data_IF_716868846724
#
_entry.id   IF_716868846724
#
_cell.length_a   1.000
_cell.length_b   1.000
_cell.length_c   1.000
_cell.angle_alpha   90.00
_cell.angle_beta   90.00
_cell.angle_gamma   90.00
#
_symmetry.space_group_name_H-M   'P 1'
#
loop_
_entity.id
_entity.type
_entity.pdbx_description
1 polymer ?
#
# COMPACT_ATOMS: atom_id res chain seq x y z
N UNK A 1 8.93 3.78 -9.97
CA UNK A 1 7.28 4.01 -9.07
C UNK A 1 7.46 3.97 -7.17
N UNK A 2 7.35 4.21 -6.41
CA UNK A 2 7.14 3.96 -4.70
C UNK A 2 5.53 3.11 -4.57
N UNK A 3 5.45 2.16 -3.80
CA UNK A 3 4.79 1.64 -3.54
C UNK A 3 4.54 1.36 -1.83
N UNK A 4 2.98 1.03 -1.76
CA UNK A 4 3.18 0.33 -0.47
C UNK A 4 1.92 -0.85 -0.53
N UNK A 5 2.24 -1.38 0.62
CA UNK A 5 1.37 -2.87 0.92
C UNK A 5 -0.05 -2.10 2.10
N UNK A 6 -1.15 -2.67 1.32
CA UNK A 6 -2.35 -2.42 2.23
C UNK A 6 -3.19 -3.80 2.13
N UNK A 7 -4.20 -3.59 3.04
CA UNK A 7 -5.42 -4.53 3.00
C UNK A 7 -6.84 -3.45 2.34
N UNK A 8 -7.47 -3.81 1.67
CA UNK A 8 -8.74 -3.30 1.29
C UNK A 8 -9.81 -3.53 2.52
N UNK A 9 -10.15 -2.66 3.22
CA UNK A 9 -11.35 -3.17 3.87
C UNK A 9 -12.85 -2.89 3.68
N UNK A 10 -13.05 -2.05 3.11
CA UNK A 10 -14.73 -1.60 2.69
C UNK A 10 -14.67 -0.68 1.48
N UNK A 11 -15.58 -0.34 0.91
CA UNK A 11 -16.08 0.62 0.08
C UNK A 11 -17.02 1.93 0.41
N UNK A 12 -17.12 3.08 0.84
CA UNK A 12 -17.75 3.63 1.37
C UNK A 12 -17.85 5.16 0.26
N UNK A 13 -18.07 6.27 0.79
CA UNK A 13 -18.59 7.37 0.12
C UNK A 13 -18.19 9.03 1.18
N UNK A 14 -17.63 9.68 0.14
CA UNK A 14 -17.01 11.01 0.99
C UNK A 14 -18.36 12.14 0.23
N UNK A 15 -19.03 12.38 1.05
CA UNK A 15 -19.71 13.98 0.33
C UNK A 15 -18.68 15.03 0.37
N UNK A 16 -18.87 15.90 -0.33
CA UNK A 16 -18.16 17.50 -0.73
C UNK A 16 -18.90 18.09 -0.03
N UNK A 17 -18.25 19.74 0.21
CA UNK A 17 -19.16 20.95 0.67
C UNK A 17 -19.98 21.53 -0.40
N UNK A 18 -19.41 21.03 -1.78
CA UNK A 18 -20.44 21.12 -2.80
C UNK A 18 -21.64 20.44 -3.35
N UNK A 19 -22.03 19.50 -2.45
CA UNK A 19 -23.34 18.52 -2.20
C UNK A 19 -22.50 17.16 -3.48
N UNK A 20 -21.56 17.52 -3.85
CA UNK A 20 -20.73 15.55 -4.36
C UNK A 20 -20.82 14.51 -4.00
N UNK A 21 -20.86 13.80 -4.18
CA UNK A 21 -20.44 12.27 -3.49
C UNK A 21 -19.49 11.73 -4.48
N UNK A 22 -18.41 11.15 -3.69
CA UNK A 22 -17.38 10.76 -4.09
C UNK A 22 -17.15 8.98 -3.32
N UNK A 23 -17.41 8.09 -4.44
CA UNK A 23 -17.03 6.41 -4.30
C UNK A 23 -15.48 6.48 -3.68
N UNK A 24 -16.01 5.95 -2.75
CA UNK A 24 -14.39 5.61 -2.35
C UNK A 24 -13.93 4.74 -1.48
N UNK A 25 -12.31 3.87 -2.03
CA UNK A 25 -11.86 2.20 -0.98
C UNK A 25 -11.56 2.85 0.10
N UNK A 26 -11.83 2.00 1.31
CA UNK A 26 -11.15 2.42 2.25
C UNK A 26 -10.03 1.26 2.72
N UNK A 27 -8.25 1.51 2.65
CA UNK A 27 -7.42 0.61 2.57
C UNK A 27 -6.38 1.07 3.96
N UNK A 28 -6.42 -0.35 4.60
CA UNK A 28 -5.57 -0.01 5.58
C UNK A 28 -4.26 -0.21 5.55
N UNK A 29 -3.37 0.52 5.62
CA UNK A 29 -2.36 0.37 4.94
C UNK A 29 -0.73 0.99 6.00
N UNK A 30 -0.24 0.10 5.92
CA UNK A 30 0.77 -0.41 6.84
C UNK A 30 0.45 -0.71 8.45
N UNK A 31 1.90 -1.09 8.96
CA UNK A 31 3.63 -0.28 8.72
C UNK A 31 3.88 -1.78 7.91
N UNK A 32 4.71 -0.93 7.04
CA UNK A 32 5.05 -2.00 5.98
C UNK A 32 6.72 -2.12 6.44
N UNK A 33 7.49 -3.14 6.67
CA UNK A 33 8.30 -3.25 7.48
C UNK A 33 9.54 -3.85 6.15
N UNK A 34 10.39 -3.61 6.18
CA UNK A 34 11.93 -4.25 5.19
C UNK A 34 12.37 -5.50 5.66
N UNK A 35 11.87 -6.27 5.17
CA UNK A 35 12.23 -7.69 5.57
C UNK A 35 13.66 -8.26 4.70
N UNK A 36 13.38 -7.62 3.75
CA UNK A 36 14.96 -8.23 2.30
C UNK A 36 15.23 -7.10 1.86
N UNK A 37 16.86 -7.01 1.42
CA UNK A 37 17.17 -6.15 0.57
C UNK A 37 17.73 -6.95 -0.72
N UNK A 38 17.70 -7.12 -1.61
CA UNK A 38 18.06 -7.69 -2.40
C UNK A 38 18.93 -6.93 -3.58
N UNK A 39 20.09 -7.42 -3.70
CA UNK A 39 21.37 -6.71 -5.01
C UNK A 39 21.48 -7.59 -5.68
N UNK A 40 21.68 -6.67 -6.90
CA UNK A 40 22.10 -7.39 -8.08
C UNK A 40 23.10 -8.59 -8.51
N UNK A 41 24.46 -8.35 -7.76
CA UNK A 41 25.41 -9.76 -7.17
C UNK A 41 25.30 -11.29 -6.75
N UNK A 42 24.24 -10.99 -5.42
CA UNK A 42 23.44 -12.17 -5.38
C UNK A 42 22.40 -12.62 -5.56
N UNK A 43 21.41 -11.93 -5.95
CA UNK A 43 19.70 -11.82 -6.07
C UNK A 43 19.42 -11.54 -7.85
N UNK A 44 20.54 -11.49 -8.31
CA UNK A 44 20.24 -11.46 -9.62
C UNK A 44 19.34 -10.33 -10.38
N UNK A 45 19.17 -9.54 -9.25
CA UNK A 45 18.17 -8.15 -9.93
C UNK A 45 18.57 -7.33 -8.26
N UNK A 46 18.23 -5.89 -8.23
CA UNK A 46 17.53 -5.03 -7.18
C UNK A 46 16.09 -4.31 -6.72
N UNK A 47 16.26 -4.85 -5.21
CA UNK A 47 14.57 -5.02 -4.83
C UNK A 47 14.50 -4.83 -3.29
N UNK A 48 13.07 -4.32 -3.08
CA UNK A 48 13.25 -4.13 -1.58
C UNK A 48 12.11 -5.48 -1.40
N UNK A 49 12.13 -6.03 -0.46
CA UNK A 49 10.95 -6.91 0.23
C UNK A 49 10.30 -6.05 1.05
N UNK A 50 9.13 -5.74 1.49
CA UNK A 50 8.07 -5.42 2.54
C UNK A 50 7.32 -6.61 3.14
N UNK A 51 7.38 -6.87 4.60
CA UNK A 51 6.14 -7.43 5.47
C UNK A 51 5.18 -6.52 5.29
N UNK A 52 4.23 -7.48 6.01
CA UNK A 52 2.65 -6.06 6.06
C UNK A 52 1.84 -7.47 6.75
N UNK A 53 0.87 -6.50 7.73
CA UNK A 53 0.49 -7.30 8.97
C UNK A 53 1.20 -7.89 9.82
N UNK A 54 0.46 -8.80 10.94
CA UNK A 54 1.13 -9.35 11.73
C UNK A 54 0.67 -11.11 11.48
#
# INVERSE_FOLDING_TARGET
MKFILGKKLEMTQIFKEDGTVLAVTKISAGPCVAVQVKIGGKDGYSAVQFGYGA
#
